data_IF_991483760227
#
_entry.id   IF_991483760227
#
_cell.length_a   1.000
_cell.length_b   1.000
_cell.length_c   1.000
_cell.angle_alpha   90.00
_cell.angle_beta   90.00
_cell.angle_gamma   90.00
#
_symmetry.space_group_name_H-M   'P 1'
#
loop_
_entity.id
_entity.type
_entity.pdbx_description
1 polymer ?
#
# COMPACT_ATOMS: atom_id res chain seq x y z
N UNK A 1 -2.88 -1.49 3.15
CA UNK A 1 -1.94 0.09 4.58
C UNK A 1 -2.70 1.04 3.69
N UNK A 2 -2.86 1.33 2.38
CA UNK A 2 -3.60 2.64 1.40
C UNK A 2 -4.57 2.87 1.69
N UNK A 3 -5.61 2.01 1.46
CA UNK A 3 -7.35 1.91 2.41
C UNK A 3 -6.88 2.65 3.81
N UNK A 4 -6.33 1.81 4.17
CA UNK A 4 -6.62 2.23 6.32
C UNK A 4 -6.54 3.58 6.58
N UNK A 5 -4.87 3.85 5.56
CA UNK A 5 -4.46 4.98 5.88
C UNK A 5 -5.00 6.36 5.64
N UNK A 6 -6.13 6.15 4.22
CA UNK A 6 -7.14 7.44 3.93
C UNK A 6 -7.91 7.12 4.80
N UNK A 7 -8.38 6.15 5.53
CA UNK A 7 -9.96 5.92 6.32
C UNK A 7 -9.51 6.66 7.62
N UNK A 8 -8.66 6.73 8.55
CA UNK A 8 -7.41 7.31 9.60
C UNK A 8 -7.72 8.51 9.28
N UNK A 9 -7.20 9.16 8.47
CA UNK A 9 -6.86 10.96 8.06
C UNK A 9 -8.22 11.25 8.10
N UNK A 10 -9.18 10.70 7.35
CA UNK A 10 -10.21 11.43 6.80
C UNK A 10 -11.12 11.08 7.88
N UNK A 11 -11.23 10.62 9.00
CA UNK A 11 -12.07 9.88 10.21
C UNK A 11 -13.04 9.12 9.84
N UNK A 12 -13.00 8.49 8.07
CA UNK A 12 -14.23 8.01 7.70
C UNK A 12 -15.10 6.78 8.26
N UNK A 13 -15.59 6.67 8.41
CA UNK A 13 -17.23 5.93 9.60
C UNK A 13 -17.12 4.94 8.75
N UNK A 14 -16.37 3.60 9.24
CA UNK A 14 -16.50 2.55 8.97
C UNK A 14 -16.73 1.48 9.53
N UNK A 15 -17.34 0.17 9.89
CA UNK A 15 -17.15 -1.25 10.47
C UNK A 15 -15.82 -1.67 9.85
N UNK A 16 -15.16 -1.89 10.47
CA UNK A 16 -13.70 -2.79 10.61
C UNK A 16 -13.64 -3.87 10.87
N UNK A 17 -14.14 -4.92 9.86
CA UNK A 17 -13.29 -6.57 9.47
C UNK A 17 -12.70 -6.72 8.95
N UNK A 18 -11.57 -6.89 10.00
CA UNK A 18 -10.08 -7.99 10.37
C UNK A 18 -10.79 -9.68 9.65
N UNK A 19 -10.36 -9.69 8.59
CA UNK A 19 -10.01 -11.35 7.89
C UNK A 19 -9.13 -12.18 7.98
N UNK A 20 -9.32 -13.19 8.48
CA UNK A 20 -8.32 -13.90 7.87
C UNK A 20 -8.07 -14.50 6.16
N UNK A 21 -6.99 -14.28 5.58
CA UNK A 21 -7.06 -14.99 4.03
C UNK A 21 -7.46 -16.49 3.71
N UNK A 22 -6.69 -17.06 4.62
CA UNK A 22 -7.21 -18.48 4.55
C UNK A 22 -8.25 -19.44 4.89
N UNK A 23 -8.76 -18.15 5.84
CA UNK A 23 -10.21 -18.73 6.46
C UNK A 23 -11.40 -17.18 5.86
N UNK A 24 -11.68 -17.19 5.02
CA UNK A 24 -12.35 -15.89 4.38
C UNK A 24 -13.92 -15.89 5.04
N UNK A 25 -14.88 -15.36 5.51
CA UNK A 25 -16.01 -15.03 5.96
C UNK A 25 -17.17 -15.48 4.65
N UNK A 26 -18.33 -16.29 4.54
CA UNK A 26 -18.80 -16.49 3.69
C UNK A 26 -19.35 -15.02 2.70
N UNK A 27 -19.91 -14.31 3.72
CA UNK A 27 -20.33 -12.87 3.52
C UNK A 27 -19.54 -12.11 2.31
N UNK A 28 -18.02 -12.01 2.94
CA UNK A 28 -16.83 -11.51 2.21
C UNK A 28 -16.90 -11.97 0.93
N UNK A 29 -17.05 -13.38 0.65
CA UNK A 29 -17.52 -13.71 -1.24
C UNK A 29 -18.69 -13.73 -1.41
N UNK A 30 -19.52 -13.88 -1.05
CA UNK A 30 -20.72 -13.05 -1.23
C UNK A 30 -20.43 -11.40 -2.44
N UNK A 31 -19.85 -10.42 -1.42
CA UNK A 31 -19.83 -9.34 -2.18
C UNK A 31 -18.22 -9.07 -2.81
N UNK A 32 -17.57 -10.14 -2.48
CA UNK A 32 -15.93 -9.88 -3.61
C UNK A 32 -15.93 -11.37 -3.65
N UNK A 33 -16.00 -12.25 -4.42
CA UNK A 33 -16.00 -13.58 -5.24
C UNK A 33 -14.03 -13.26 -5.44
N UNK A 34 -13.24 -12.70 -5.75
CA UNK A 34 -12.08 -12.26 -5.95
C UNK A 34 -11.55 -12.59 -4.88
N UNK A 35 -11.92 -12.07 -3.28
CA UNK A 35 -11.81 -13.09 -2.67
C UNK A 35 -10.32 -12.27 -1.90
N UNK A 36 -9.56 -11.01 -2.26
CA UNK A 36 -8.82 -10.13 -1.80
C UNK A 36 -9.21 -9.11 -1.00
N UNK A 37 -8.20 -8.49 -0.27
CA UNK A 37 -8.15 -7.28 0.52
C UNK A 37 -7.27 -6.36 0.23
N UNK A 38 -7.93 -5.07 0.29
CA UNK A 38 -9.18 -4.60 0.84
C UNK A 38 -10.46 -4.29 0.45
N UNK A 39 -11.16 -4.57 0.70
CA UNK A 39 -12.98 -4.79 0.31
C UNK A 39 -13.43 -3.54 0.95
N UNK A 40 -14.10 -2.31 0.10
CA UNK A 40 -14.51 -1.62 1.12
C UNK A 40 -16.14 -1.53 0.34
N UNK A 41 -17.11 -2.04 1.21
CA UNK A 41 -18.33 -1.85 0.80
C UNK A 41 -19.48 -0.67 1.38
N UNK A 42 -20.14 0.30 0.55
CA UNK A 42 -20.75 1.10 0.97
C UNK A 42 -22.05 0.85 1.13
N UNK A 43 -22.90 2.10 1.81
CA UNK A 43 -24.44 1.66 1.73
C UNK A 43 -25.34 1.97 0.94
N UNK A 44 -25.19 2.18 0.27
CA UNK A 44 -25.87 1.91 -1.28
C UNK A 44 -25.81 0.34 -2.03
N UNK A 45 -24.61 -0.39 -1.17
CA UNK A 45 -24.51 -1.55 -1.71
C UNK A 45 -23.17 -1.28 -2.76
N UNK A 46 -22.46 -0.22 -3.37
CA UNK A 46 -21.33 -0.40 -3.93
C UNK A 46 -20.02 -0.58 -3.57
N UNK A 47 -19.60 -1.73 -4.12
CA UNK A 47 -18.16 -2.51 -3.68
C UNK A 47 -17.35 -2.05 -3.96
N UNK A 48 -15.84 -1.68 -3.65
CA UNK A 48 -14.81 -1.29 -3.86
C UNK A 48 -13.74 -1.99 -3.68
N UNK A 49 -12.73 -2.25 -4.39
CA UNK A 49 -12.10 -3.84 -4.26
C UNK A 49 -11.20 -3.28 -4.05
N UNK A 50 -10.09 -2.37 -4.98
CA UNK A 50 -8.77 -1.92 -4.99
C UNK A 50 -8.10 -0.71 -4.13
N UNK A 51 -7.04 -1.27 -3.52
CA UNK A 51 -6.76 0.04 -2.50
C UNK A 51 -6.79 1.35 -3.08
N UNK A 52 -6.26 1.91 -4.43
CA UNK A 52 -6.30 2.96 -4.64
C UNK A 52 -7.64 3.46 -4.61
N UNK A 53 -8.66 2.58 -5.32
CA UNK A 53 -10.11 2.99 -5.65
C UNK A 53 -10.59 3.37 -4.48
N UNK A 54 -10.64 2.83 -3.19
CA UNK A 54 -10.48 2.99 -2.01
C UNK A 54 -10.19 4.49 -1.64
N UNK A 55 -8.78 4.77 -1.75
CA UNK A 55 -8.11 5.69 -1.47
C UNK A 55 -8.74 6.90 -1.85
N UNK A 56 -9.30 6.76 -3.05
CA UNK A 56 -9.65 8.07 -4.39
C UNK A 56 -10.57 8.44 -3.54
N UNK A 57 -11.98 7.30 -3.04
CA UNK A 57 -12.96 7.44 -2.79
C UNK A 57 -13.11 8.31 -1.67
N UNK A 58 -12.80 7.46 -0.74
CA UNK A 58 -11.95 8.00 0.58
C UNK A 58 -11.32 9.57 0.47
N UNK A 59 -10.79 9.96 0.01
CA UNK A 59 -9.87 11.59 -0.19
C UNK A 59 -10.52 12.15 -0.87
N UNK A 60 -12.21 12.04 -1.92
CA UNK A 60 -12.19 12.59 -3.22
C UNK A 60 -11.44 12.88 -4.16
N UNK A 61 -9.59 12.17 -4.07
CA UNK A 61 -8.94 12.14 -4.30
C UNK A 61 -8.75 12.21 -6.42
N UNK A 62 -8.64 13.03 -6.77
CA UNK A 62 -8.32 12.65 -8.35
C UNK A 62 -7.02 13.50 -8.21
N UNK A 63 -6.69 12.01 -8.93
CA UNK A 63 -4.69 12.16 -9.44
C UNK A 63 -4.69 13.52 -11.02
N UNK A 64 -3.29 13.83 -10.38
CA UNK A 64 -2.98 14.90 -11.32
C UNK A 64 -2.05 13.68 -12.67
N UNK A 65 -1.85 14.47 -13.31
CA UNK A 65 -1.00 14.09 -14.55
C UNK A 65 0.53 13.38 -13.77
N UNK A 66 1.27 14.22 -12.98
CA UNK A 66 2.22 13.28 -12.48
C UNK A 66 2.17 12.47 -11.45
N UNK A 67 0.98 12.48 -10.27
CA UNK A 67 0.33 11.51 -9.29
C UNK A 67 0.07 10.31 -10.49
N UNK A 68 -0.80 10.39 -11.83
CA UNK A 68 -1.21 9.24 -12.21
C UNK A 68 0.22 8.46 -12.65
N UNK A 69 1.48 9.45 -13.21
CA UNK A 69 2.81 8.79 -13.75
C UNK A 69 3.49 7.94 -12.57
N UNK A 70 3.13 8.96 -10.91
CA UNK A 70 3.78 7.67 -10.47
C UNK A 70 3.48 6.96 -9.55
N UNK A 71 2.20 6.90 -9.51
CA UNK A 71 0.93 5.75 -8.45
C UNK A 71 0.97 4.34 -9.88
N UNK A 72 0.75 4.70 -11.48
CA UNK A 72 1.37 3.44 -12.53
C UNK A 72 2.68 3.35 -12.38
N UNK A 73 3.66 3.71 -11.95
CA UNK A 73 5.00 3.80 -12.39
C UNK A 73 4.77 2.50 -10.84
N UNK A 74 4.86 2.92 -9.68
CA UNK A 74 4.52 2.21 -8.33
C UNK A 74 4.08 0.74 -8.33
N UNK A 75 2.41 0.47 -8.94
CA UNK A 75 1.56 -0.95 -9.51
C UNK A 75 2.29 -1.36 -10.20
N UNK A 76 2.35 -1.08 -11.21
CA UNK A 76 2.79 -1.78 -12.57
C UNK A 76 4.23 -1.88 -12.73
N UNK A 77 5.19 -1.62 -12.01
CA UNK A 77 6.72 -1.50 -12.59
C UNK A 77 7.55 -1.97 -11.09
N UNK A 78 7.10 -0.90 -10.09
CA UNK A 78 8.41 -1.41 -9.17
C UNK A 78 7.17 -2.36 -8.40
N UNK A 79 6.23 -2.20 -7.93
CA UNK A 79 5.27 -3.52 -7.44
C UNK A 79 5.47 -5.06 -7.87
N UNK A 80 5.78 -5.24 -9.11
CA UNK A 80 6.36 -6.26 -10.11
C UNK A 80 7.60 -6.66 -9.58
N UNK A 81 8.78 -6.07 -9.32
CA UNK A 81 9.89 -6.17 -8.96
C UNK A 81 9.96 -6.21 -7.54
N UNK A 82 9.35 -6.04 -6.44
CA UNK A 82 9.13 -5.99 -5.31
C UNK A 82 8.72 -7.32 -4.50
N UNK A 83 7.63 -7.79 -5.67
CA UNK A 83 7.11 -9.10 -5.21
C UNK A 83 7.93 -10.30 -5.80
N UNK A 84 8.72 -10.15 -6.92
CA UNK A 84 9.73 -11.03 -7.40
C UNK A 84 11.23 -11.22 -6.30
N UNK A 85 11.27 -10.05 -5.49
CA UNK A 85 12.67 -9.91 -4.80
C UNK A 85 12.30 -10.65 -3.73
N UNK A 86 11.06 -9.72 -2.95
CA UNK A 86 10.19 -10.42 -1.74
C UNK A 86 9.68 -11.67 -1.72
N UNK A 87 9.58 -12.57 -2.79
CA UNK A 87 8.88 -13.69 -2.82
C UNK A 87 9.77 -14.61 -4.01
N UNK A 88 10.80 -14.93 -3.77
CA UNK A 88 10.98 -15.52 -5.52
C UNK A 88 10.94 -16.77 -5.83
N UNK A 89 10.15 -17.62 -4.99
CA UNK A 89 10.17 -18.96 -4.56
C UNK A 89 8.61 -19.35 -5.37
N UNK A 90 7.58 -18.30 -5.96
CA UNK A 90 6.57 -17.69 -6.14
C UNK A 90 6.56 -18.11 -7.62
N UNK A 91 7.65 -17.73 -8.33
CA UNK A 91 8.40 -17.77 -9.57
C UNK A 91 8.87 -18.45 -10.08
N UNK A 92 9.16 -19.01 -11.19
CA UNK A 92 9.84 -19.35 -12.09
C UNK A 92 10.93 -18.66 -12.51
N UNK A 93 12.39 -19.55 -12.28
CA UNK A 93 13.67 -18.90 -12.70
C UNK A 93 13.69 -17.38 -12.72
N UNK A 94 13.81 -16.59 -11.22
CA UNK A 94 13.62 -15.08 -10.94
C UNK A 94 15.04 -15.57 -9.79
N UNK A 95 16.26 -14.58 -10.48
CA UNK A 95 17.15 -13.66 -9.64
C UNK A 95 16.31 -12.61 -9.06
N UNK A 96 16.50 -12.95 -7.61
CA UNK A 96 15.90 -11.72 -6.36
C UNK A 96 17.15 -10.58 -6.76
N UNK A 97 18.35 -10.76 -7.23
CA UNK A 97 19.24 -9.58 -6.74
C UNK A 97 19.29 -8.85 -8.23
N UNK A 98 18.60 -9.39 -9.44
CA UNK A 98 18.12 -8.34 -10.32
C UNK A 98 16.96 -8.00 -10.40
N UNK A 99 16.06 -8.55 -9.38
CA UNK A 99 14.40 -7.36 -8.96
C UNK A 99 14.46 -6.44 -8.38
N UNK A 100 15.49 -6.83 -7.51
CA UNK A 100 16.54 -6.03 -6.22
C UNK A 100 16.98 -4.87 -7.50
N UNK A 101 17.62 -4.71 -7.70
CA UNK A 101 18.44 -3.73 -9.23
C UNK A 101 17.15 -2.71 -9.62
N UNK A 102 16.50 -3.77 -10.60
CA UNK A 102 15.19 -3.30 -11.27
C UNK A 102 14.46 -2.33 -10.43
N UNK A 103 14.01 -2.68 -9.33
CA UNK A 103 12.92 -2.01 -8.52
C UNK A 103 14.18 -1.02 -7.67
N UNK A 104 14.95 -0.98 -7.47
CA UNK A 104 16.16 0.31 -7.49
C UNK A 104 16.27 1.51 -8.27
N UNK A 105 15.93 1.61 -9.76
CA UNK A 105 15.87 2.47 -10.61
C UNK A 105 14.58 2.97 -9.96
N UNK A 106 13.45 2.55 -9.52
CA UNK A 106 12.34 3.50 -8.99
C UNK A 106 12.56 4.39 -8.21
N UNK A 107 13.43 3.51 -6.81
CA UNK A 107 13.79 4.53 -6.17
C UNK A 107 14.66 5.36 -5.76
N UNK A 108 15.51 5.31 -6.70
CA UNK A 108 16.55 6.61 -7.36
C UNK A 108 15.71 7.38 -8.10
N UNK A 109 14.35 7.41 -8.84
CA UNK A 109 14.00 8.11 -9.44
C UNK A 109 12.86 9.10 -7.94
N UNK A 110 12.59 8.15 -7.63
CA UNK A 110 11.70 8.54 -5.79
C UNK A 110 12.83 9.84 -5.37
N UNK A 111 13.78 9.26 -4.91
CA UNK A 111 14.97 9.86 -3.80
C UNK A 111 14.86 11.10 -5.01
N UNK A 112 15.57 11.37 -6.26
CA UNK A 112 15.12 12.41 -7.14
C UNK A 112 14.22 13.78 -6.83
N UNK A 113 12.78 12.93 -7.18
CA UNK A 113 11.66 13.94 -6.91
C UNK A 113 11.56 14.34 -5.52
N UNK A 114 11.95 13.57 -4.19
CA UNK A 114 11.52 13.71 -3.33
C UNK A 114 12.86 14.78 -2.84
N UNK A 115 13.74 15.12 -3.55
CA UNK A 115 14.66 16.49 -3.28
C UNK A 115 14.54 17.57 -3.59
N UNK A 116 13.28 17.43 -4.92
CA UNK A 116 13.11 18.94 -5.29
C UNK A 116 12.32 19.77 -4.39
N UNK A 117 12.45 21.23 -4.88
CA UNK A 117 11.78 22.40 -3.74
C UNK A 117 10.21 22.06 -3.75
N UNK A 118 9.53 21.26 -4.45
CA UNK A 118 8.13 20.97 -4.67
C UNK A 118 7.76 19.75 -3.63
N UNK A 119 7.02 20.01 -2.87
CA UNK A 119 6.27 18.54 -1.84
C UNK A 119 5.72 18.10 -2.76
N UNK A 120 5.66 16.56 -2.99
CA UNK A 120 4.91 16.02 -3.37
C UNK A 120 3.32 15.84 -2.25
N UNK A 121 2.14 15.47 -3.02
CA UNK A 121 1.11 15.58 -2.00
C UNK A 121 1.02 14.62 -1.32
N UNK A 122 0.65 14.79 -0.43
CA UNK A 122 0.62 13.82 1.23
C UNK A 122 -0.36 12.35 0.40
N UNK A 123 -1.50 12.33 -0.28
CA UNK A 123 -2.08 11.54 -0.80
C UNK A 123 -1.25 10.84 -1.64
N UNK A 124 -0.15 11.26 -2.69
CA UNK A 124 0.59 10.44 -3.32
C UNK A 124 1.76 9.99 -2.43
N UNK A 125 2.03 10.22 -1.55
CA UNK A 125 3.31 9.66 -0.51
C UNK A 125 2.35 8.46 0.35
N UNK A 126 0.96 9.04 0.87
CA UNK A 126 0.59 7.66 1.67
C UNK A 126 0.53 6.24 0.10
N UNK A 127 -0.02 6.80 -0.91
CA UNK A 127 -0.34 5.67 -1.79
C UNK A 127 1.18 4.74 -2.47
N UNK A 128 2.85 5.72 -2.24
CA UNK A 128 3.64 5.54 -2.57
C UNK A 128 4.38 4.37 -1.09
N UNK A 129 3.85 4.88 -0.45
CA UNK A 129 5.12 4.42 1.23
C UNK A 129 4.76 3.06 1.50
N UNK A 130 3.75 2.41 1.48
CA UNK A 130 3.25 1.71 2.08
C UNK A 130 4.31 0.38 1.24
N UNK A 131 4.26 0.49 -0.17
CA UNK A 131 5.39 -0.48 -1.17
C UNK A 131 6.88 -0.28 -0.55
N UNK A 132 7.52 0.99 -0.68
CA UNK A 132 8.69 1.48 -0.58
C UNK A 132 8.99 0.83 0.84
N UNK A 133 7.89 0.88 1.99
CA UNK A 133 8.34 0.70 3.70
C UNK A 133 8.51 -1.31 3.38
N UNK A 134 7.26 -1.78 2.16
CA UNK A 134 8.07 -3.55 2.33
C UNK A 134 9.19 -3.87 1.62
N UNK A 135 9.62 -3.20 0.44
CA UNK A 135 10.94 -2.92 -0.20
C UNK A 135 11.96 -3.04 1.00
N UNK A 136 12.09 -2.01 1.95
CA UNK A 136 13.02 -1.72 3.09
C UNK A 136 13.35 -2.18 4.00
N UNK A 137 12.28 -3.39 4.27
CA UNK A 137 11.97 -3.90 5.55
C UNK A 137 12.30 -5.56 5.12
N UNK A 138 12.39 -6.16 3.67
CA UNK A 138 13.22 -6.86 3.05
C UNK A 138 14.37 -7.39 3.49
N UNK A 139 15.28 -6.45 3.01
CA UNK A 139 16.72 -6.36 3.37
C UNK A 139 16.79 -4.82 4.22
N UNK A 140 17.06 -4.65 5.22
CA UNK A 140 17.28 -3.15 5.90
C UNK A 140 18.54 -2.78 5.80
N UNK A 141 19.42 -4.15 5.68
CA UNK A 141 20.83 -3.95 6.43
C UNK A 141 21.08 -3.46 4.94
N UNK A 142 20.82 -3.55 3.64
CA UNK A 142 21.23 -2.95 2.50
C UNK A 142 20.32 -2.03 1.74
N UNK A 143 19.45 -1.69 2.46
CA UNK A 143 18.33 -0.81 1.80
C UNK A 143 18.96 0.52 2.90
N UNK A 144 19.43 0.70 4.07
CA UNK A 144 20.26 1.45 4.59
C UNK A 144 21.32 1.76 4.27
N UNK A 145 22.25 1.28 3.70
CA UNK A 145 23.59 1.28 3.02
C UNK A 145 23.44 2.05 1.45
N UNK A 146 22.27 2.67 0.96
CA UNK A 146 22.31 2.96 -0.34
C UNK A 146 22.33 4.30 -0.30
N UNK A 147 22.87 5.31 -1.37
CA UNK A 147 22.72 6.60 -1.20
C UNK A 147 21.36 7.37 -1.56
N UNK A 148 20.48 6.85 -0.65
CA UNK A 148 19.00 7.40 -1.27
C UNK A 148 18.31 8.44 0.06
N UNK A 149 18.90 9.68 0.67
CA UNK A 149 19.07 10.50 1.69
C UNK A 149 17.14 10.74 1.40
N UNK A 150 16.96 11.40 0.62
CA UNK A 150 15.41 11.77 0.62
C UNK A 150 14.71 10.99 0.81
N UNK A 151 14.51 9.52 -0.05
CA UNK A 151 13.75 8.30 0.09
C UNK A 151 13.97 7.72 2.09
N UNK A 152 14.73 7.71 2.75
CA UNK A 152 15.71 7.45 4.30
C UNK A 152 14.14 8.77 4.80
N UNK A 153 14.48 9.82 4.63
CA UNK A 153 14.01 10.64 5.25
C UNK A 153 12.39 10.75 5.31
N UNK A 154 11.87 10.83 3.90
CA UNK A 154 10.91 10.42 3.81
C UNK A 154 10.16 9.36 4.13
N UNK A 155 10.84 8.09 4.35
CA UNK A 155 10.59 6.83 5.02
C UNK A 155 10.19 6.92 6.44
N UNK A 156 11.08 7.40 7.07
CA UNK A 156 10.91 7.62 8.03
C UNK A 156 9.93 8.45 8.71
N UNK A 157 10.16 9.73 8.93
CA UNK A 157 8.72 10.58 8.38
C UNK A 157 7.29 10.01 8.53
N UNK A 158 7.35 9.12 7.53
CA UNK A 158 5.87 8.50 7.18
C UNK A 158 5.77 7.33 8.07
N UNK A 159 7.08 6.49 8.83
CA UNK A 159 7.02 5.68 10.14
C UNK A 159 6.38 6.74 10.69
N UNK A 160 6.83 7.80 11.47
CA UNK A 160 5.86 8.21 12.69
C UNK A 160 4.46 8.89 12.81
N UNK A 161 4.21 8.64 11.24
CA UNK A 161 3.07 9.69 10.90
C UNK A 161 1.72 8.77 11.49
N UNK A 162 0.62 10.29 12.23
CA UNK A 162 -0.24 9.38 13.07
C UNK A 162 -1.08 8.13 12.18
N UNK A 163 -1.55 8.57 10.94
CA UNK A 163 -2.39 7.51 10.14
C UNK A 163 -1.41 5.91 10.09
N UNK A 164 0.17 6.10 9.51
CA UNK A 164 0.72 4.89 10.02
C UNK A 164 0.42 3.99 11.25
N UNK A 165 1.16 4.79 12.35
CA UNK A 165 0.64 3.99 13.55
C UNK A 165 -0.69 3.73 13.74
N UNK A 166 -1.46 4.16 13.70
CA UNK A 166 -3.24 3.87 13.41
C UNK A 166 -3.05 2.34 12.80
N UNK A 167 -2.70 2.48 11.60
CA UNK A 167 -2.70 1.04 10.70
C UNK A 167 -1.90 -0.11 11.32
N UNK A 168 -1.34 0.22 11.97
CA UNK A 168 -0.59 -0.90 13.07
C UNK A 168 -0.65 -1.72 14.26
N UNK A 169 -2.36 -0.86 14.54
CA UNK A 169 -2.87 -1.52 15.78
C UNK A 169 -3.61 -2.79 15.16
N UNK A 170 -3.41 -3.80 15.68
CA UNK A 170 -4.05 -5.21 15.37
C UNK A 170 -5.30 -5.56 15.90
N UNK A 171 -6.36 -5.82 15.13
CA UNK A 171 -7.93 -5.92 15.35
C UNK A 171 -7.84 -7.51 15.10
N UNK A 172 -8.94 -8.01 15.89
CA UNK A 172 -9.33 -9.22 16.35
C UNK A 172 -9.63 -9.63 15.20
N UNK A 173 -9.90 -11.08 14.74
CA UNK A 173 -10.81 -11.53 13.76
C UNK A 173 -11.79 -11.32 13.62
N UNK A 174 -12.85 -10.99 12.68
CA UNK A 174 -14.47 -10.59 12.46
C UNK A 174 -14.62 -11.54 12.51
N UNK A 175 -16.12 -12.46 13.51
CA UNK A 175 -16.59 -13.09 13.39
C UNK A 175 -18.14 -12.73 13.28
N UNK A 176 -18.87 -13.60 12.08
CA UNK A 176 -19.95 -13.29 11.45
C UNK A 176 -20.91 -13.69 13.30
N UNK A 177 -21.71 -12.81 13.23
CA UNK A 177 -22.59 -12.66 14.31
C UNK A 177 -24.39 -13.19 13.59
N UNK A 178 -24.15 -14.66 13.76
CA UNK A 178 -25.23 -15.56 13.43
C UNK A 178 -26.49 -15.08 14.34
N UNK A 179 -27.60 -13.91 14.31
CA UNK A 179 -28.48 -13.67 14.38
C UNK A 179 -29.74 -15.11 14.72
N UNK A 180 -29.67 -15.56 15.66
CA UNK A 180 -30.54 -16.60 15.54
C UNK A 180 -32.40 -15.73 16.10
#
# INVERSE_FOLDING_TARGET
>A
MRARMSIVRMEYEVEHREVILRDRPEHMMEISPKGTVPILLLQDGTVIEESLEIMQHVLSWRLSETETHWVSRNDDEFKFHLDRYKYPNRYDDIDEIEQRTAASKYLLDLDTLLGQDEEISINLSDALFPFVRQFANHDRVWFDAQDWSNVHSWLADNLESESFKACMKKHKQWVETINK
#
